data_IF_508004114841
#
_entry.id   IF_508004114841
#
_cell.length_a   1.000
_cell.length_b   1.000
_cell.length_c   1.000
_cell.angle_alpha   90.00
_cell.angle_beta   90.00
_cell.angle_gamma   90.00
#
_symmetry.space_group_name_H-M   'P 1'
#
loop_
_entity.id
_entity.type
_entity.pdbx_description
1 polymer ?
#
# COMPACT_ATOMS: atom_id res chain seq x y z
N UNK A 1 -3.29 -4.33 7.18
CA UNK A 1 -3.37 -3.44 5.99
C UNK A 1 -1.78 -3.80 5.35
N UNK A 2 -0.84 -2.62 6.30
CA UNK A 2 0.80 -2.35 6.08
C UNK A 2 1.32 -3.80 6.24
N UNK A 3 0.80 -5.02 6.81
CA UNK A 3 1.53 -5.69 6.60
C UNK A 3 1.63 -6.62 5.59
N UNK A 4 0.02 -6.99 5.17
CA UNK A 4 -0.12 -7.19 4.75
C UNK A 4 0.67 -6.54 2.72
N UNK A 5 0.55 -5.75 2.40
CA UNK A 5 1.58 -5.00 1.49
C UNK A 5 2.89 -5.05 1.65
N UNK A 6 3.58 -5.42 2.99
CA UNK A 6 4.84 -5.69 2.55
C UNK A 6 4.84 -7.06 2.48
N UNK A 7 3.95 -7.83 2.86
CA UNK A 7 4.23 -9.32 2.60
C UNK A 7 4.05 -9.68 1.16
N UNK A 8 3.18 -9.00 0.35
CA UNK A 8 2.79 -9.26 -1.14
C UNK A 8 4.35 -8.39 -1.44
N UNK A 9 5.08 -7.02 -1.28
CA UNK A 9 6.20 -6.69 -1.94
C UNK A 9 7.24 -7.96 -2.01
N UNK A 10 7.29 -8.71 -0.63
CA UNK A 10 8.61 -9.41 -0.18
C UNK A 10 8.31 -10.83 -1.04
N UNK A 11 6.87 -11.14 -1.41
CA UNK A 11 6.36 -12.52 -2.22
C UNK A 11 6.82 -12.39 -3.58
N UNK A 12 5.97 -10.96 -3.96
CA UNK A 12 6.76 -10.73 -5.56
C UNK A 12 7.67 -10.14 -6.10
N UNK A 13 8.58 -9.51 -5.30
CA UNK A 13 9.58 -8.69 -5.81
C UNK A 13 10.82 -8.94 -4.94
N UNK A 14 10.45 -9.80 -3.60
CA UNK A 14 11.64 -9.90 -2.99
C UNK A 14 11.93 -8.87 -1.67
N UNK A 15 13.00 -9.36 -0.61
CA UNK A 15 13.22 -8.57 0.60
C UNK A 15 13.77 -6.93 -0.12
N UNK A 16 14.88 -7.10 -1.38
CA UNK A 16 16.07 -5.63 -1.52
C UNK A 16 14.72 -5.06 -1.73
N UNK A 17 13.35 -5.46 -2.80
CA UNK A 17 12.42 -4.04 -2.96
C UNK A 17 11.15 -3.52 -1.87
N UNK A 18 11.19 -4.57 -0.68
CA UNK A 18 10.13 -4.40 0.27
C UNK A 18 11.26 -2.93 1.01
N UNK A 19 12.77 -3.52 0.87
CA UNK A 19 13.80 -2.66 1.92
C UNK A 19 13.36 -1.19 1.19
N UNK A 20 13.85 -1.28 -0.29
CA UNK A 20 14.06 -0.03 -0.86
C UNK A 20 12.80 0.72 -0.85
N UNK A 21 11.36 0.00 -0.98
CA UNK A 21 10.16 0.60 -1.20
C UNK A 21 9.99 1.69 0.22
N UNK A 22 10.22 0.43 1.20
CA UNK A 22 9.36 0.81 2.53
C UNK A 22 8.30 1.41 3.02
N UNK A 23 7.06 0.55 2.56
CA UNK A 23 5.64 1.09 3.03
C UNK A 23 5.35 1.44 3.86
N UNK A 24 4.64 2.48 4.39
CA UNK A 24 4.10 3.02 5.65
C UNK A 24 3.03 3.44 5.22
N UNK A 25 1.90 2.31 6.53
CA UNK A 25 0.95 3.18 6.62
C UNK A 25 0.77 4.55 7.34
N UNK A 26 -0.17 5.45 6.69
CA UNK A 26 -0.09 7.07 7.23
C UNK A 26 -1.16 7.13 7.99
N UNK A 27 -2.16 6.31 7.47
CA UNK A 27 -3.88 6.93 7.67
C UNK A 27 -4.57 5.72 7.13
N UNK A 28 -5.62 5.21 8.11
CA UNK A 28 -6.70 4.23 7.45
C UNK A 28 -7.86 4.92 8.28
N UNK A 29 -9.06 5.09 7.30
CA UNK A 29 -10.28 5.18 8.07
C UNK A 29 -11.08 4.26 7.83
N UNK A 30 -11.65 3.36 8.65
CA UNK A 30 -12.23 1.97 8.62
C UNK A 30 -13.37 2.09 7.96
N UNK A 31 -14.32 2.61 8.48
CA UNK A 31 -15.59 2.94 8.09
C UNK A 31 -16.14 2.89 6.87
N UNK A 32 -14.92 3.32 5.96
CA UNK A 32 -15.15 3.79 4.22
C UNK A 32 -14.44 3.00 3.55
N UNK A 33 -13.19 2.25 4.20
CA UNK A 33 -11.86 1.51 4.06
C UNK A 33 -11.10 1.80 3.15
N UNK A 34 -11.28 3.20 3.42
CA UNK A 34 -9.61 4.13 2.78
C UNK A 34 -8.16 4.44 3.55
N UNK A 35 -7.27 4.32 2.74
CA UNK A 35 -5.95 4.61 3.51
C UNK A 35 -5.20 5.61 2.37
N UNK A 36 -4.16 6.07 2.78
CA UNK A 36 -2.57 6.45 2.94
C UNK A 36 -1.73 5.77 2.75
N UNK A 37 -0.65 4.72 2.40
CA UNK A 37 -0.07 4.28 1.91
C UNK A 37 1.32 5.38 1.59
N UNK A 38 2.28 5.53 2.58
CA UNK A 38 3.53 6.39 1.75
C UNK A 38 4.93 5.34 1.99
N UNK A 39 6.14 6.07 0.61
CA UNK A 39 6.62 5.44 0.30
C UNK A 39 7.81 6.15 -0.73
N UNK A 40 8.51 5.69 -1.38
CA UNK A 40 9.64 6.51 -1.82
C UNK A 40 9.12 6.48 -3.34
N UNK A 41 10.27 7.51 -4.04
CA UNK A 41 9.87 7.38 -5.66
C UNK A 41 10.16 6.13 -5.82
N UNK A 42 10.98 5.53 -6.00
CA UNK A 42 11.31 4.27 -6.30
C UNK A 42 10.23 3.45 -6.19
N UNK A 43 9.70 3.47 -4.95
CA UNK A 43 8.83 2.16 -4.43
C UNK A 43 7.43 2.04 -4.61
N UNK A 44 6.91 3.44 -5.34
CA UNK A 44 5.46 3.71 -5.73
C UNK A 44 4.90 2.83 -6.89
N UNK A 45 5.65 2.66 -7.77
CA UNK A 45 5.34 1.35 -8.85
C UNK A 45 5.52 0.02 -8.42
N UNK A 46 6.95 -0.73 -7.82
CA UNK A 46 6.70 -1.82 -6.87
C UNK A 46 5.46 -2.15 -5.85
N UNK A 47 5.10 -0.92 -5.34
CA UNK A 47 3.43 -1.09 -4.45
C UNK A 47 2.66 -1.25 -5.20
N UNK A 48 2.53 -0.62 -6.02
CA UNK A 48 1.30 -1.10 -7.27
C UNK A 48 1.25 -2.23 -7.72
N UNK A 49 2.15 -2.91 -8.22
CA UNK A 49 2.20 -4.27 -8.87
C UNK A 49 2.06 -5.26 -7.80
N UNK A 50 2.55 -4.88 -6.49
CA UNK A 50 2.15 -5.75 -5.34
C UNK A 50 1.18 -6.11 -4.92
N UNK A 51 0.00 -4.82 -5.21
CA UNK A 51 -1.30 -4.76 -4.72
C UNK A 51 -2.20 -5.92 -4.97
N UNK A 52 -2.43 -6.73 -6.00
CA UNK A 52 -3.11 -7.48 -6.94
C UNK A 52 -3.18 -9.01 -6.37
N UNK A 53 -1.39 -8.99 -5.13
CA UNK A 53 -1.16 -10.01 -4.40
C UNK A 53 -1.97 -10.14 -3.32
N UNK A 54 -2.24 -9.44 -2.83
CA UNK A 54 -2.90 -9.16 -1.57
C UNK A 54 -4.59 -9.79 -1.61
N UNK A 55 -4.69 -10.69 -1.06
CA UNK A 55 -5.71 -11.49 -1.58
C UNK A 55 -7.61 -11.78 -0.25
N UNK A 56 -6.07 -11.64 1.02
CA UNK A 56 -6.88 -11.34 2.17
C UNK A 56 -6.31 -10.57 3.21
N UNK A 57 -6.91 -9.94 4.13
CA UNK A 57 -6.61 -9.28 5.43
C UNK A 57 -7.20 -9.37 6.43
N UNK A 58 -6.35 -9.74 7.53
CA UNK A 58 -7.31 -10.23 8.98
C UNK A 58 -8.19 -11.69 8.52
N UNK A 59 -8.20 -12.38 7.93
CA UNK A 59 -8.71 -13.76 7.72
C UNK A 59 -10.31 -13.36 6.57
N UNK A 60 -10.23 -11.94 6.54
CA UNK A 60 -11.37 -11.60 5.73
C UNK A 60 -10.63 -11.52 3.90
N UNK A 61 -11.73 -11.70 3.03
CA UNK A 61 -11.00 -11.53 1.67
C UNK A 61 -11.49 -10.22 0.82
N UNK A 62 -10.54 -9.82 0.83
CA UNK A 62 -10.26 -7.87 0.18
C UNK A 62 -9.45 -7.94 -1.10
N UNK A 63 -9.96 -7.00 -1.30
CA UNK A 63 -9.27 -6.13 -2.95
C UNK A 63 -8.89 -4.99 -2.38
N UNK A 64 -7.69 -5.00 -2.86
CA UNK A 64 -7.29 -3.61 -2.70
C UNK A 64 -6.70 -2.71 -3.65
N UNK A 65 -7.64 -1.18 -4.10
CA UNK A 65 -7.33 -0.79 -5.42
C UNK A 65 -6.32 0.09 -4.72
N UNK A 66 -5.56 1.06 -5.75
CA UNK A 66 -5.35 2.20 -5.79
C UNK A 66 -6.09 3.29 -6.01
N UNK A 67 -6.21 4.14 -5.56
CA UNK A 67 -7.10 5.44 -5.89
C UNK A 67 -6.47 6.24 -6.93
N UNK A 68 -5.34 6.83 -6.06
CA UNK A 68 -4.75 7.82 -6.75
C UNK A 68 -3.19 7.76 -6.02
N UNK A 69 -2.05 8.09 -6.65
CA UNK A 69 -0.78 8.70 -5.93
C UNK A 69 -0.39 10.15 -6.20
N UNK A 70 -0.24 11.09 -5.43
CA UNK A 70 0.68 11.89 -5.07
C UNK A 70 1.41 12.17 -4.10
N UNK A 71 2.35 13.36 -4.48
CA UNK A 71 3.54 13.12 -3.64
C UNK A 71 3.34 14.25 -2.57
N UNK A 72 2.28 14.86 -2.12
CA UNK A 72 2.15 15.62 -0.64
C UNK A 72 0.84 14.58 -0.44
N UNK A 73 1.28 14.86 1.24
CA UNK A 73 0.35 14.19 1.87
C UNK A 73 -1.30 15.26 2.26
N UNK A 74 -1.18 16.00 2.26
CA UNK A 74 -2.22 17.50 2.11
C UNK A 74 -3.20 17.02 0.99
N UNK A 75 -2.63 17.02 -0.43
CA UNK A 75 -3.22 16.47 -1.63
C UNK A 75 -3.93 14.46 -1.22
N UNK A 76 -3.35 13.99 -0.88
CA UNK A 76 -3.45 12.79 -0.55
C UNK A 76 -4.72 12.65 0.63
N UNK A 77 -4.96 12.88 1.73
CA UNK A 77 -5.83 13.31 2.54
C UNK A 77 -7.24 13.89 2.06
N UNK A 78 -7.09 15.05 1.03
CA UNK A 78 -8.33 15.38 0.44
C UNK A 78 -9.11 14.43 -0.68
N UNK A 79 -8.19 13.12 -0.80
CA UNK A 79 -9.03 11.99 -1.52
C UNK A 79 -9.57 11.07 -0.93
N UNK A 80 -9.32 10.96 0.12
CA UNK A 80 -10.06 10.60 1.33
C UNK A 80 -11.28 10.54 1.70
#
# INVERSE_FOLDING_TARGET
IESSIRSSVKEFLGRMWLDISNPKLILYIDNEKRGIISTNRAGYKVILASIPGIKEINGKKALVVPLRTTGSLKKAKKLL
#
